data_IF_796980757819
#
_entry.id   IF_796980757819
#
_cell.length_a   1.000
_cell.length_b   1.000
_cell.length_c   1.000
_cell.angle_alpha   90.00
_cell.angle_beta   90.00
_cell.angle_gamma   90.00
#
_symmetry.space_group_name_H-M   'P 1'
#
loop_
_entity.id
_entity.type
_entity.pdbx_description
1 polymer ?
#
# COMPACT_ATOMS: atom_id res chain seq x y z
N UNK A 1 -12.50 9.00 -5.53
CA UNK A 1 -11.21 8.14 -5.85
C UNK A 1 -10.14 7.66 -4.44
N UNK A 2 -9.35 7.03 -4.91
CA UNK A 2 -7.83 6.75 -3.57
C UNK A 2 -8.52 8.49 -3.64
N UNK A 3 -8.17 9.03 -2.44
CA UNK A 3 -8.08 10.46 -2.47
C UNK A 3 -6.62 10.79 -2.52
N UNK A 4 -5.70 9.74 -1.77
CA UNK A 4 -3.73 10.06 -1.35
C UNK A 4 -3.69 10.26 -3.24
N UNK A 5 -3.69 9.14 -3.40
CA UNK A 5 -2.88 9.05 -5.04
C UNK A 5 -3.09 10.06 -5.99
N UNK A 6 -4.36 10.47 -6.30
CA UNK A 6 -4.65 11.75 -7.11
C UNK A 6 -3.98 13.28 -6.62
N UNK A 7 -4.46 13.28 -5.12
CA UNK A 7 -4.11 14.31 -4.72
C UNK A 7 -2.54 14.73 -5.02
N UNK A 8 -1.79 13.26 -4.21
CA UNK A 8 -0.15 13.94 -4.07
C UNK A 8 0.30 14.20 -5.27
N UNK A 9 -0.19 13.86 -6.46
CA UNK A 9 0.68 13.63 -7.95
C UNK A 9 -0.17 14.55 -8.44
N UNK A 10 -0.99 15.36 -8.63
CA UNK A 10 -1.33 16.89 -9.15
C UNK A 10 -1.45 18.02 -7.78
N UNK A 11 -1.10 17.94 -6.60
CA UNK A 11 -0.92 18.84 -5.80
C UNK A 11 0.98 19.43 -5.76
N UNK A 12 0.84 21.18 -6.11
CA UNK A 12 2.00 21.73 -5.75
C UNK A 12 2.36 21.68 -3.93
N UNK A 13 3.78 21.62 -4.20
CA UNK A 13 4.53 21.56 -2.56
C UNK A 13 3.48 22.03 -1.55
N UNK A 14 2.99 21.76 -0.69
CA UNK A 14 2.44 22.45 0.23
C UNK A 14 1.87 21.84 1.63
N UNK A 15 1.12 21.94 2.26
CA UNK A 15 0.25 21.60 3.30
C UNK A 15 -0.69 20.39 2.85
N UNK A 16 -1.07 20.46 1.65
CA UNK A 16 -1.88 19.19 1.35
C UNK A 16 -0.95 17.72 1.07
N UNK A 17 0.13 18.32 0.43
CA UNK A 17 1.10 17.09 -0.06
C UNK A 17 2.26 16.82 1.18
N UNK A 18 2.00 17.58 2.24
CA UNK A 18 2.52 16.64 3.35
C UNK A 18 2.00 15.92 4.07
N UNK A 19 0.55 16.24 3.92
CA UNK A 19 -0.42 15.66 4.66
C UNK A 19 -0.71 14.14 4.13
N UNK A 20 -0.70 14.41 2.38
CA UNK A 20 -0.58 13.56 1.94
C UNK A 20 0.45 11.93 2.27
N UNK A 21 1.69 12.26 2.16
CA UNK A 21 3.03 12.02 2.72
C UNK A 21 3.18 11.35 4.34
N UNK A 22 2.62 12.15 4.89
CA UNK A 22 1.94 11.69 6.42
C UNK A 22 1.39 10.43 6.09
N UNK A 23 0.12 10.50 5.58
CA UNK A 23 -0.84 9.38 6.00
C UNK A 23 -0.54 7.93 4.73
N UNK A 24 0.90 8.41 4.02
CA UNK A 24 1.40 7.66 3.26
C UNK A 24 1.84 6.66 4.19
N UNK A 25 3.00 7.26 4.86
CA UNK A 25 4.23 7.35 6.21
C UNK A 25 3.26 6.05 7.19
N UNK A 26 2.23 6.92 7.75
CA UNK A 26 1.26 5.94 8.70
C UNK A 26 1.14 4.67 8.38
N UNK A 27 0.77 4.60 7.33
CA UNK A 27 0.10 3.53 6.17
C UNK A 27 0.99 2.47 6.53
N UNK A 28 2.35 2.57 5.76
CA UNK A 28 3.39 1.28 6.06
C UNK A 28 3.73 1.47 7.04
N UNK A 29 3.60 2.06 8.18
CA UNK A 29 4.47 1.97 9.41
C UNK A 29 3.58 0.72 10.41
N UNK A 30 2.08 1.26 9.74
CA UNK A 30 0.94 0.09 10.22
C UNK A 30 1.26 -1.84 9.94
N UNK A 31 1.41 -1.59 8.45
CA UNK A 31 1.37 -2.64 7.77
C UNK A 31 2.67 -3.23 8.47
N UNK A 32 4.12 -2.54 8.55
CA UNK A 32 5.51 -2.92 8.45
C UNK A 32 5.09 -3.27 10.20
N UNK A 33 4.52 -2.78 11.55
CA UNK A 33 4.40 -3.28 12.70
C UNK A 33 3.35 -4.75 12.78
N UNK A 34 2.45 -4.54 11.60
CA UNK A 34 1.81 -5.75 11.96
C UNK A 34 2.93 -7.28 11.13
N UNK A 35 3.27 -7.24 10.40
CA UNK A 35 4.45 -8.14 9.51
C UNK A 35 5.39 -8.82 10.54
N UNK A 36 5.79 -7.59 11.29
CA UNK A 36 6.79 -7.79 12.26
C UNK A 36 5.90 -8.71 13.74
N UNK A 37 4.54 -7.87 13.95
CA UNK A 37 3.74 -9.02 14.94
C UNK A 37 3.60 -10.74 14.39
N UNK A 38 3.46 -10.92 13.14
CA UNK A 38 3.65 -12.02 12.45
C UNK A 38 5.08 -12.82 12.12
N UNK A 39 6.35 -12.28 13.31
CA UNK A 39 7.75 -12.56 13.02
C UNK A 39 8.68 -12.50 11.61
N UNK A 40 8.28 -11.71 10.66
CA UNK A 40 8.90 -11.22 9.38
C UNK A 40 10.12 -10.19 10.17
N UNK A 41 11.28 -10.68 9.50
CA UNK A 41 12.14 -9.91 9.96
C UNK A 41 12.48 -8.57 9.65
N UNK A 42 13.28 -7.42 10.34
CA UNK A 42 12.83 -6.11 10.39
C UNK A 42 13.16 -5.52 9.07
N UNK A 43 13.81 -5.96 7.95
CA UNK A 43 14.25 -5.48 7.11
C UNK A 43 13.03 -5.82 5.94
N UNK A 44 12.88 -7.44 6.02
CA UNK A 44 12.00 -7.29 5.12
C UNK A 44 10.28 -7.05 5.15
N UNK A 45 9.90 -6.51 6.74
CA UNK A 45 8.54 -6.40 7.14
C UNK A 45 8.54 -5.06 6.51
N UNK A 46 9.61 -4.31 6.64
CA UNK A 46 9.56 -2.83 5.76
C UNK A 46 9.06 -2.66 4.47
N UNK A 47 10.16 -3.74 3.59
CA UNK A 47 10.07 -3.73 2.10
C UNK A 47 8.34 -4.13 1.96
N UNK A 48 7.96 -5.71 2.43
CA UNK A 48 7.16 -5.96 2.50
C UNK A 48 5.86 -4.95 2.60
N UNK A 49 5.18 -3.96 3.83
CA UNK A 49 4.90 -2.87 4.14
C UNK A 49 4.96 -1.97 3.05
N UNK A 50 5.33 -1.50 2.40
CA UNK A 50 5.83 -0.59 1.51
C UNK A 50 5.24 -0.88 0.05
N UNK A 51 5.72 -2.44 -0.16
CA UNK A 51 4.59 -3.41 -1.39
C UNK A 51 3.59 -3.48 -1.48
N UNK A 52 3.33 -4.09 -0.26
CA UNK A 52 1.70 -4.18 -0.37
C UNK A 52 0.91 -2.70 -0.51
N UNK A 53 1.50 -1.87 0.09
CA UNK A 53 0.43 -0.53 0.26
C UNK A 53 0.70 0.07 -0.64
N UNK A 54 1.82 -0.07 -1.83
CA UNK A 54 1.93 -0.03 -3.26
C UNK A 54 1.07 -0.80 -4.44
N UNK A 55 1.18 -1.61 -4.03
CA UNK A 55 -0.04 -2.66 -4.55
C UNK A 55 -1.53 -2.60 -4.59
N UNK A 56 -1.82 -2.20 -3.49
CA UNK A 56 -2.93 -2.53 -3.06
C UNK A 56 -3.71 -0.61 -3.69
N UNK A 57 -2.62 0.29 -3.13
CA UNK A 57 -3.30 1.60 -4.13
C UNK A 57 -3.28 1.19 -5.78
N UNK A 58 -2.42 0.80 -6.41
CA UNK A 58 -2.45 0.48 -7.97
C UNK A 58 -3.79 -0.14 -7.88
N UNK A 59 -3.92 -1.39 -7.37
CA UNK A 59 -5.21 -1.87 -7.88
C UNK A 59 -6.35 -1.43 -7.27
N UNK A 60 -6.26 -0.49 -6.59
CA UNK A 60 -7.69 0.62 -5.98
C UNK A 60 -7.64 1.85 -7.43
N UNK A 61 -6.43 1.91 -7.92
CA UNK A 61 -6.28 2.91 -9.42
C UNK A 61 -7.19 2.34 -10.26
N UNK A 62 -6.38 0.79 -10.63
CA UNK A 62 -6.93 0.11 -11.73
C UNK A 62 -8.76 -0.02 -11.91
N UNK A 63 -9.24 -0.19 -10.35
CA UNK A 63 -10.36 -1.51 -9.86
C UNK A 63 -11.24 0.30 -10.27
N UNK A 64 -10.80 1.28 -9.95
CA UNK A 64 -11.77 2.58 -9.84
C UNK A 64 -11.97 3.26 -11.45
N UNK A 65 -10.61 2.96 -12.31
CA UNK A 65 -10.54 3.44 -13.40
C UNK A 65 -11.49 2.81 -14.80
N UNK A 66 -11.38 1.21 -13.97
CA UNK A 66 -12.12 0.62 -14.96
C UNK A 66 -13.16 0.09 -14.38
N UNK A 67 -13.61 0.67 -13.59
CA UNK A 67 -15.50 0.50 -12.62
C UNK A 67 -15.52 -1.00 -12.36
N UNK A 68 -14.24 -1.86 -12.15
CA UNK A 68 -13.99 -3.47 -12.12
C UNK A 68 -13.55 -3.60 -10.92
N UNK A 69 -13.98 -4.70 -9.83
CA UNK A 69 -12.91 -5.28 -8.50
C UNK A 69 -12.43 -5.89 -8.76
N UNK A 70 -12.41 -6.69 -9.91
CA UNK A 70 -10.79 -7.75 -10.55
C UNK A 70 -9.78 -7.52 -10.06
N UNK A 71 -8.85 -6.72 -10.25
CA UNK A 71 -7.70 -6.19 -9.56
C UNK A 71 -7.22 -6.40 -8.14
N UNK A 72 -8.34 -5.43 -7.34
CA UNK A 72 -8.57 -6.02 -5.92
C UNK A 72 -8.38 -7.56 -5.41
N UNK A 73 -9.46 -8.14 -6.26
CA UNK A 73 -9.87 -9.67 -5.91
C UNK A 73 -8.00 -10.14 -6.28
N UNK A 74 -7.54 -10.16 -7.64
CA UNK A 74 -6.54 -10.62 -7.67
C UNK A 74 -4.96 -10.49 -7.14
N UNK A 75 -4.92 -9.22 -6.66
CA UNK A 75 -4.45 -8.80 -5.31
C UNK A 75 -4.64 -9.84 -4.42
N UNK A 76 -5.90 -9.72 -3.69
CA UNK A 76 -6.14 -10.23 -2.55
C UNK A 76 -5.21 -12.43 -3.10
N UNK A 77 -5.64 -12.76 -3.95
CA UNK A 77 -5.43 -14.09 -4.51
C UNK A 77 -3.72 -14.45 -4.72
N UNK A 78 -2.95 -13.28 -4.84
CA UNK A 78 -1.84 -13.61 -5.23
C UNK A 78 -0.55 -13.23 -3.91
N UNK A 79 -1.16 -12.09 -2.52
CA UNK A 79 -0.63 -11.65 -1.92
C UNK A 79 -0.25 -12.75 -0.66
N UNK A 80 -0.82 -13.71 -0.35
CA UNK A 80 -0.25 -15.03 0.30
C UNK A 80 0.88 -15.99 0.26
N UNK A 81 0.93 -15.68 -1.77
CA UNK A 81 1.84 -16.47 -2.27
C UNK A 81 3.11 -15.71 -2.03
N UNK A 82 2.77 -14.38 -2.14
CA UNK A 82 4.11 -13.30 -1.91
C UNK A 82 4.33 -13.29 -0.78
N UNK A 83 3.82 -13.27 0.26
CA UNK A 83 3.71 -13.15 2.04
C UNK A 83 4.43 -14.08 2.53
N UNK A 84 5.24 -15.07 2.53
CA UNK A 84 6.08 -15.99 3.52
C UNK A 84 7.04 -15.67 4.41
N UNK A 85 6.67 -15.80 5.65
CA UNK A 85 7.69 -15.17 6.82
C UNK A 85 8.79 -16.17 6.71
N UNK A 86 9.15 -17.00 6.08
CA UNK A 86 10.10 -17.95 5.71
C UNK A 86 10.64 -18.23 4.47
N UNK A 87 11.24 -17.16 3.67
CA UNK A 87 12.31 -16.94 2.39
C UNK A 87 13.66 -17.04 2.73
#
# INVERSE_FOLDING_TARGET
GCPIATVALETTPGPVLNSCQMAFRAAVKLLEGRLLIEGFPPARAESLATFLFSSFEGALVVSKTQRDVTPLRTLKEILPAVLKPNG
#
